data_IF_363004378785
#
_entry.id   IF_363004378785
#
_cell.length_a   1.000
_cell.length_b   1.000
_cell.length_c   1.000
_cell.angle_alpha   90.00
_cell.angle_beta   90.00
_cell.angle_gamma   90.00
#
_symmetry.space_group_name_H-M   'P 1'
#
loop_
_entity.id
_entity.type
_entity.pdbx_description
1 polymer ?
#
# COMPACT_ATOMS: atom_id res chain seq x y z
N UNK A 1 -18.09 28.67 33.49
CA UNK A 1 -17.49 27.82 32.56
C UNK A 1 -16.25 27.52 32.23
N UNK A 2 -15.25 26.82 32.99
CA UNK A 2 -13.61 26.49 32.82
C UNK A 2 -13.02 26.03 31.92
N UNK A 3 -11.98 26.63 31.07
CA UNK A 3 -10.80 26.08 30.20
C UNK A 3 -10.78 24.39 30.57
N UNK A 4 -10.78 24.11 32.11
CA UNK A 4 -10.17 23.12 32.45
C UNK A 4 -11.04 22.16 32.15
N UNK A 5 -12.42 22.57 31.51
CA UNK A 5 -13.96 20.86 31.38
C UNK A 5 -13.45 20.86 29.63
N UNK A 6 -12.57 22.20 28.95
CA UNK A 6 -12.45 21.60 27.34
C UNK A 6 -11.59 20.62 26.96
N UNK A 7 -10.15 21.04 27.97
CA UNK A 7 -8.95 19.93 27.99
C UNK A 7 -9.60 18.55 28.16
N UNK A 8 -10.29 17.99 29.11
CA UNK A 8 -10.60 16.85 29.15
C UNK A 8 -11.26 15.81 27.99
N UNK A 9 -11.29 16.74 27.41
CA UNK A 9 -12.42 16.43 25.65
C UNK A 9 -11.18 16.46 24.25
N UNK A 10 -9.67 16.95 24.72
CA UNK A 10 -8.69 16.75 23.60
C UNK A 10 -8.39 15.32 23.30
N UNK A 11 -8.14 14.25 24.60
CA UNK A 11 -7.89 12.77 23.96
C UNK A 11 -9.46 12.62 23.36
N UNK A 12 -10.81 12.72 23.22
CA UNK A 12 -11.72 12.35 22.42
C UNK A 12 -11.71 13.16 20.63
N UNK A 13 -11.43 14.27 20.90
CA UNK A 13 -11.14 14.70 19.23
C UNK A 13 -10.20 14.21 18.71
N UNK A 14 -9.00 14.16 19.11
CA UNK A 14 -7.75 14.06 18.55
C UNK A 14 -7.95 12.04 18.16
N UNK A 15 -8.54 11.09 19.05
CA UNK A 15 -8.89 9.89 18.76
C UNK A 15 -9.91 9.87 18.27
N UNK A 16 -11.16 10.34 17.35
CA UNK A 16 -11.76 10.26 16.95
C UNK A 16 -11.31 10.34 15.33
N UNK A 17 -10.54 11.86 15.41
CA UNK A 17 -9.92 11.75 14.40
C UNK A 17 -8.43 10.48 13.32
N UNK A 18 -7.97 10.32 14.46
CA UNK A 18 -7.26 9.05 14.86
C UNK A 18 -7.36 8.08 14.55
N UNK A 19 -9.13 7.50 14.55
CA UNK A 19 -9.96 6.72 14.70
C UNK A 19 -10.52 6.80 12.99
N UNK A 20 -10.73 7.80 12.48
CA UNK A 20 -10.92 8.37 11.20
C UNK A 20 -10.40 7.48 10.04
N UNK A 21 -9.06 8.80 10.34
CA UNK A 21 -7.95 7.94 9.50
C UNK A 21 -7.27 6.86 9.46
N UNK A 22 -7.53 6.63 10.61
CA UNK A 22 -7.02 4.86 10.87
C UNK A 22 -7.96 4.03 10.05
N UNK A 23 -9.37 4.08 10.01
CA UNK A 23 -10.73 3.78 8.79
C UNK A 23 -9.81 3.82 7.66
N UNK A 24 -9.95 5.64 7.07
CA UNK A 24 -10.02 5.36 6.02
C UNK A 24 -8.05 4.99 5.04
N UNK A 25 -7.48 4.71 6.16
CA UNK A 25 -6.00 3.98 5.62
C UNK A 25 -6.08 2.67 5.43
N UNK A 26 -7.31 2.11 6.39
CA UNK A 26 -7.83 0.40 6.07
C UNK A 26 -8.48 0.53 4.87
N UNK A 27 -9.39 1.07 4.69
CA UNK A 27 -10.13 1.09 3.65
C UNK A 27 -9.11 1.48 2.04
N UNK A 28 -7.73 1.95 2.12
CA UNK A 28 -6.86 1.96 0.94
C UNK A 28 -6.37 0.77 0.92
N UNK A 29 -6.07 0.36 2.13
CA UNK A 29 -5.32 -1.05 1.82
C UNK A 29 -6.38 -2.70 1.72
N UNK A 30 -7.73 -1.99 1.99
CA UNK A 30 -8.86 -3.20 0.94
C UNK A 30 -8.34 -3.03 -0.09
N UNK A 31 -8.22 -2.20 -0.70
CA UNK A 31 -8.64 -1.75 -1.90
C UNK A 31 -7.10 -2.61 -2.82
N UNK A 32 -6.16 -2.47 -2.30
CA UNK A 32 -5.09 -3.01 -2.45
C UNK A 32 -4.82 -4.38 -2.46
N UNK A 33 -5.66 -4.88 -1.38
CA UNK A 33 -5.43 -6.76 -1.24
C UNK A 33 -6.24 -6.88 -2.37
N UNK A 34 -7.50 -6.21 -2.80
CA UNK A 34 -8.34 -6.39 -3.89
C UNK A 34 -7.72 -6.60 -5.14
N UNK A 35 -7.15 -5.63 -5.72
CA UNK A 35 -6.10 -5.80 -6.48
C UNK A 35 -5.14 -7.09 -6.68
N UNK A 36 -4.55 -7.40 -5.53
CA UNK A 36 -4.15 -8.66 -5.98
C UNK A 36 -5.17 -10.21 -5.67
N UNK A 37 -6.52 -9.53 -5.46
CA UNK A 37 -7.03 -10.88 -5.31
C UNK A 37 -7.45 -10.96 -7.23
N UNK A 38 -7.47 -9.87 -8.19
CA UNK A 38 -7.75 -9.88 -8.97
C UNK A 38 -6.80 -9.93 -10.25
N UNK A 39 -5.76 -9.69 -9.64
CA UNK A 39 -4.40 -10.17 -9.95
C UNK A 39 -4.33 -11.76 -10.32
N UNK A 40 -4.77 -12.57 -10.04
CA UNK A 40 -4.59 -14.26 -10.14
C UNK A 40 -5.18 -14.37 -11.17
N UNK A 41 -6.00 -14.10 -12.19
CA UNK A 41 -6.53 -14.02 -13.61
C UNK A 41 -5.11 -14.16 -14.60
N UNK A 42 -4.14 -13.28 -14.01
CA UNK A 42 -3.16 -13.53 -14.96
C UNK A 42 -1.89 -14.29 -14.64
N UNK A 43 -1.13 -14.58 -15.41
CA UNK A 43 -0.03 -15.41 -15.51
C UNK A 43 1.16 -14.72 -14.46
N UNK A 44 2.35 -15.43 -13.60
CA UNK A 44 2.71 -14.92 -12.41
C UNK A 44 3.65 -13.62 -13.11
N UNK A 45 4.16 -13.28 -14.27
CA UNK A 45 4.47 -12.03 -15.29
C UNK A 45 3.49 -10.75 -15.11
N UNK A 46 2.45 -11.26 -15.13
CA UNK A 46 1.05 -10.26 -15.38
C UNK A 46 0.50 -10.05 -14.26
N UNK A 47 0.39 -10.78 -12.63
CA UNK A 47 -0.09 -10.52 -11.44
C UNK A 47 0.28 -8.98 -10.79
N UNK A 48 1.93 -8.65 -11.28
CA UNK A 48 2.82 -7.59 -10.58
C UNK A 48 1.70 -6.18 -11.30
N UNK A 49 1.83 -6.71 -12.56
CA UNK A 49 1.41 -4.98 -13.53
C UNK A 49 0.15 -4.71 -13.37
N UNK A 50 -0.92 -6.57 -13.10
CA UNK A 50 -2.13 -6.07 -13.24
C UNK A 50 -2.70 -5.32 -11.50
N UNK A 51 -1.97 -5.32 -10.77
CA UNK A 51 -2.07 -5.09 -9.32
C UNK A 51 -1.29 -3.13 -9.58
N UNK A 52 -0.46 -3.13 -10.39
CA UNK A 52 0.11 -1.52 -10.57
C UNK A 52 -1.04 -0.64 -11.32
N UNK A 53 -1.57 -1.65 -12.67
CA UNK A 53 -2.64 -1.36 -13.13
C UNK A 53 -4.11 -0.62 -12.21
N UNK A 54 -4.66 -1.43 -11.26
CA UNK A 54 -5.29 -1.21 -10.28
C UNK A 54 -5.30 -0.48 -9.15
N UNK A 55 -3.97 -0.24 -9.16
CA UNK A 55 -3.17 1.34 -8.29
C UNK A 55 -2.95 2.20 -8.71
N UNK A 56 -2.04 2.47 -9.45
CA UNK A 56 -1.18 3.21 -9.80
C UNK A 56 -2.09 4.14 -10.84
N UNK A 57 -2.42 3.51 -11.83
CA UNK A 57 -3.18 3.97 -12.86
C UNK A 57 -4.95 3.87 -12.70
N UNK A 58 -4.78 4.11 -11.58
CA UNK A 58 -6.26 4.38 -10.68
C UNK A 58 -6.65 5.44 -9.96
N UNK A 59 -5.35 6.18 -9.45
CA UNK A 59 -5.71 7.24 -8.27
C UNK A 59 -6.39 8.59 -9.05
N UNK A 60 -6.61 8.93 -9.96
CA UNK A 60 -7.45 9.84 -10.08
C UNK A 60 -8.77 9.25 -10.28
N UNK A 61 -9.59 8.38 -10.14
CA UNK A 61 -10.55 7.54 -9.80
C UNK A 61 -10.64 7.35 -8.69
N UNK A 62 -9.97 6.82 -7.80
CA UNK A 62 -10.13 6.97 -6.40
C UNK A 62 -9.45 8.13 -5.50
N UNK A 63 -9.44 9.35 -6.07
CA UNK A 63 -9.07 10.70 -5.63
C UNK A 63 -8.93 10.86 -3.91
N UNK A 64 -10.31 10.70 -3.36
CA UNK A 64 -10.72 10.87 -2.08
C UNK A 64 -9.87 9.76 -1.18
N UNK A 65 -9.78 8.72 -1.63
CA UNK A 65 -8.98 6.93 -0.79
C UNK A 65 -7.67 8.05 -0.98
N UNK A 66 -7.07 8.04 -1.90
CA UNK A 66 -5.66 8.66 -1.94
C UNK A 66 -5.35 9.56 -0.78
N UNK A 67 -6.21 10.62 -1.05
CA UNK A 67 -6.18 11.87 -0.65
C UNK A 67 -6.15 11.46 1.60
N UNK A 68 -7.05 10.64 1.88
CA UNK A 68 -7.42 10.24 2.96
C UNK A 68 -5.64 9.47 3.57
N UNK A 69 -5.95 8.58 2.64
CA UNK A 69 -4.63 7.64 2.84
C UNK A 69 -3.17 8.50 3.12
N UNK A 70 -2.73 9.42 2.58
CA UNK A 70 -1.40 10.55 2.80
C UNK A 70 -1.93 11.52 3.94
N UNK A 71 -2.64 11.98 4.43
CA UNK A 71 -3.28 12.83 5.32
C UNK A 71 -3.10 11.88 6.49
N UNK A 72 -2.88 10.23 6.52
CA UNK A 72 -2.92 9.44 7.75
C UNK A 72 -1.19 9.67 8.34
N UNK A 73 -0.72 9.92 7.21
CA UNK A 73 1.01 9.95 7.89
C UNK A 73 1.88 10.64 8.75
N UNK A 74 1.20 11.77 8.11
CA UNK A 74 1.67 13.18 9.24
C UNK A 74 0.91 13.22 10.56
N UNK A 75 0.30 12.66 11.15
CA UNK A 75 -0.40 12.29 12.55
C UNK A 75 0.31 11.29 13.24
N UNK A 76 0.53 10.21 11.81
CA UNK A 76 1.29 9.07 12.95
C UNK A 76 2.80 9.22 13.24
N UNK A 77 3.10 10.32 12.67
CA UNK A 77 4.48 10.18 13.34
C UNK A 77 4.15 10.93 15.14
N UNK A 78 3.17 11.36 15.28
CA UNK A 78 2.63 11.51 16.98
C UNK A 78 1.48 10.99 17.73
N UNK A 79 0.98 10.39 16.80
CA UNK A 79 -0.09 8.83 17.83
C UNK A 79 -0.14 7.91 17.01
N UNK A 80 0.87 6.81 18.27
CA UNK A 80 0.99 5.83 18.71
C UNK A 80 -0.34 4.57 18.01
N UNK A 81 -0.72 5.15 18.97
CA UNK A 81 -1.98 4.08 18.35
C UNK A 81 -2.81 4.58 17.18
N UNK A 82 -2.58 5.75 15.85
CA UNK A 82 -2.56 5.46 14.75
C UNK A 82 -1.74 4.54 13.97
N UNK A 83 -0.31 5.38 14.59
CA UNK A 83 0.60 4.38 13.67
C UNK A 83 0.62 2.32 13.96
N UNK A 84 0.25 2.29 15.28
CA UNK A 84 -0.09 0.70 15.41
C UNK A 84 -0.88 0.24 14.25
N UNK A 85 -2.18 1.44 14.04
CA UNK A 85 -3.26 0.64 12.95
C UNK A 85 -2.86 0.51 11.27
N UNK A 86 -1.46 1.66 10.79
CA UNK A 86 -0.90 1.80 9.61
C UNK A 86 -0.07 0.82 9.81
N UNK A 87 0.72 0.34 10.89
CA UNK A 87 1.12 -0.86 10.65
C UNK A 87 0.84 -2.40 10.36
N UNK A 88 -0.46 -2.52 11.18
CA UNK A 88 -1.77 -3.61 11.28
C UNK A 88 -1.90 -3.58 9.64
N UNK A 89 -2.01 -2.71 9.14
CA UNK A 89 -2.59 -2.47 7.54
C UNK A 89 -1.52 -2.69 6.55
N UNK A 90 -0.39 -2.64 6.61
CA UNK A 90 0.35 -2.84 5.99
C UNK A 90 0.87 -4.95 6.29
N UNK A 91 0.98 -5.37 7.75
CA UNK A 91 0.73 -6.10 8.10
C UNK A 91 0.40 -7.76 7.39
N UNK A 92 -1.19 -6.84 7.29
CA UNK A 92 -2.36 -7.43 6.92
C UNK A 92 -2.33 -7.84 5.02
N UNK A 93 -1.91 -6.59 4.61
CA UNK A 93 -1.71 -6.96 2.63
C UNK A 93 -0.51 -7.78 2.95
N UNK A 94 0.93 -7.81 3.37
CA UNK A 94 1.76 -8.38 3.37
C UNK A 94 1.55 -10.00 3.86
N UNK A 95 0.68 -10.25 4.78
CA UNK A 95 -0.01 -12.02 5.36
C UNK A 95 -0.95 -12.28 3.87
N UNK A 96 -2.32 -11.62 3.22
CA UNK A 96 -3.46 -11.65 2.79
C UNK A 96 -2.56 -12.33 0.82
N UNK A 97 -0.68 -11.67 0.36
CA UNK A 97 -0.75 -11.81 -0.10
C UNK A 97 0.15 -13.18 -0.47
N UNK A 98 0.75 -13.44 1.06
CA UNK A 98 1.58 -14.89 1.06
C UNK A 98 0.16 -16.45 1.14
N UNK A 99 -0.95 -15.76 1.62
CA UNK A 99 -1.87 -16.92 1.98
C UNK A 99 -2.24 -17.17 0.30
N UNK A 100 -2.46 -15.99 -0.25
CA UNK A 100 -2.86 -16.30 -1.70
C UNK A 100 -2.10 -16.87 -2.74
N UNK A 101 -1.18 -16.60 -2.66
CA UNK A 101 0.22 -17.35 -2.99
C UNK A 101 0.36 -18.60 -2.64
N UNK A 102 0.07 -19.34 -1.36
CA UNK A 102 -0.08 -20.67 -1.01
C UNK A 102 -1.33 -21.14 -1.64
N UNK A 103 -2.31 -20.81 -1.47
CA UNK A 103 -3.40 -21.00 -2.27
C UNK A 103 -3.36 -21.10 -3.56
N UNK A 104 -2.98 -20.61 -4.49
CA UNK A 104 -2.74 -20.85 -5.78
C UNK A 104 -1.60 -21.55 -5.99
N UNK A 105 -0.66 -22.23 -5.44
CA UNK A 105 0.29 -22.86 -5.28
C UNK A 105 -0.02 -24.70 -4.98
N UNK A 106 -1.16 -24.25 -4.34
CA UNK A 106 -1.66 -25.92 -3.46
C UNK A 106 -2.18 -26.68 -4.37
N UNK A 107 -1.35 -28.12 -4.06
CA UNK A 107 -1.22 -28.93 -4.79
C UNK A 107 -0.26 -29.10 -5.63
N UNK A 108 0.79 -28.41 -5.93
CA UNK A 108 1.90 -27.85 -6.74
C UNK A 108 3.29 -28.71 -5.61
N UNK A 109 4.55 -28.74 -6.34
CA UNK A 109 5.34 -28.82 -5.32
C UNK A 109 6.39 -27.52 -5.55
N UNK A 110 5.38 -27.02 -5.44
CA UNK A 110 6.15 -25.25 -6.02
C UNK A 110 6.13 -24.00 -4.61
N UNK A 111 7.04 -23.95 -3.81
CA UNK A 111 7.08 -23.19 -2.68
C UNK A 111 6.60 -21.76 -3.43
N UNK A 112 5.80 -20.87 -2.60
CA UNK A 112 6.02 -19.10 -2.80
C UNK A 112 7.32 -19.08 -2.36
N UNK A 113 8.17 -17.76 -3.52
CA UNK A 113 9.20 -16.95 -2.59
C UNK A 113 9.48 -16.84 -1.37
N UNK A 114 10.31 -17.29 -0.97
CA UNK A 114 10.64 -17.23 0.42
C UNK A 114 10.84 -15.60 0.76
N UNK A 115 11.30 -14.85 0.17
CA UNK A 115 10.77 -13.18 0.17
C UNK A 115 9.87 -12.88 -0.11
N UNK A 116 8.61 -12.90 -0.71
CA UNK A 116 7.40 -12.78 -1.00
C UNK A 116 7.20 -11.35 -0.17
N UNK A 117 7.02 -11.46 1.03
CA UNK A 117 6.24 -10.50 1.94
C UNK A 117 7.02 -9.58 2.01
N UNK A 118 8.30 -9.94 1.44
CA UNK A 118 9.34 -8.22 1.26
C UNK A 118 9.04 -7.80 -0.27
N UNK A 119 8.78 -8.07 -0.95
CA UNK A 119 8.54 -8.27 -2.84
C UNK A 119 7.45 -7.41 -1.94
N UNK A 120 6.27 -7.79 -1.56
CA UNK A 120 4.76 -6.66 -1.21
C UNK A 120 5.59 -5.87 -0.60
N UNK A 121 6.39 -5.39 -0.05
CA UNK A 121 6.33 -3.70 0.63
C UNK A 121 7.42 -3.14 0.17
N UNK A 122 7.95 -3.60 -0.69
CA UNK A 122 8.62 -3.17 -1.74
C UNK A 122 7.71 -2.51 -3.09
N UNK A 123 6.57 -3.59 -3.18
CA UNK A 123 5.25 -2.75 -4.45
C UNK A 123 4.56 -1.66 -3.62
N UNK A 124 4.43 -1.90 -2.30
CA UNK A 124 3.41 -1.10 -1.72
C UNK A 124 4.70 0.46 -1.55
N UNK A 125 5.65 0.52 -0.98
CA UNK A 125 6.21 1.81 -1.25
C UNK A 125 6.57 2.16 -2.32
N UNK A 126 6.43 1.67 -3.67
CA UNK A 126 6.22 1.99 -4.82
C UNK A 126 4.92 2.77 -4.96
N UNK A 127 3.71 2.11 -4.51
CA UNK A 127 2.69 2.69 -5.02
C UNK A 127 2.25 4.21 -4.03
N UNK A 128 2.74 3.70 -2.61
CA UNK A 128 2.51 5.25 -1.44
C UNK A 128 3.69 6.29 -2.02
N UNK A 129 4.87 5.73 -2.72
CA UNK A 129 5.53 6.86 -3.06
C UNK A 129 5.25 7.44 -4.22
N UNK A 130 4.38 6.96 -5.50
CA UNK A 130 3.87 7.00 -6.24
C UNK A 130 2.86 8.19 -6.11
N UNK A 131 2.17 7.36 -4.97
CA UNK A 131 0.86 8.04 -4.40
C UNK A 131 1.21 10.18 -4.07
N UNK A 132 1.98 9.85 -3.59
CA UNK A 132 2.62 11.11 -3.53
C UNK A 132 3.23 12.41 -4.52
N UNK A 133 4.00 11.55 -4.97
CA UNK A 133 3.88 11.89 -6.62
C UNK A 133 2.91 12.59 -7.40
N UNK A 134 2.06 11.95 -7.48
CA UNK A 134 0.97 12.23 -8.15
C UNK A 134 -0.02 13.28 -7.28
N UNK A 135 0.03 13.64 -5.86
CA UNK A 135 -0.73 14.86 -5.72
C UNK A 135 0.00 15.79 -6.08
N UNK A 136 1.59 16.00 -6.04
CA UNK A 136 2.34 17.20 -6.48
C UNK A 136 1.92 17.58 -7.57
N UNK A 137 2.31 16.68 -9.12
CA UNK A 137 1.99 16.46 -10.74
C UNK A 137 1.56 14.98 -11.12
N UNK A 138 -0.04 15.20 -11.17
CA UNK A 138 -1.08 14.10 -11.60
C UNK A 138 -0.24 13.69 -12.98
N UNK A 139 0.35 14.72 -14.15
CA UNK A 139 0.81 14.53 -15.54
C UNK A 139 2.14 14.01 -15.62
N UNK A 140 2.92 14.16 -14.58
CA UNK A 140 4.74 13.54 -14.31
C UNK A 140 4.15 12.20 -13.81
N UNK A 141 3.40 11.82 -13.30
CA UNK A 141 3.49 10.23 -12.37
C UNK A 141 3.72 9.19 -13.26
N UNK A 142 4.26 8.83 -13.23
CA UNK A 142 4.44 7.04 -14.63
C UNK A 142 3.17 5.95 -14.32
N UNK A 143 3.14 5.48 -15.50
CA UNK A 143 2.00 4.37 -15.59
C UNK A 143 2.40 3.24 -15.37
N UNK A 144 1.58 2.56 -14.97
CA UNK A 144 1.88 0.76 -14.62
C UNK A 144 2.84 0.53 -15.18
N UNK A 145 3.21 0.37 -16.45
CA UNK A 145 3.76 -0.14 -17.73
C UNK A 145 5.23 0.16 -17.46
N UNK A 146 5.13 1.98 -17.57
CA UNK A 146 6.86 2.63 -17.11
C UNK A 146 6.68 1.92 -15.88
N UNK A 147 6.54 1.74 -14.44
CA UNK A 147 6.76 1.16 -13.54
C UNK A 147 7.39 -0.14 -13.59
N UNK A 148 6.99 -1.01 -14.02
CA UNK A 148 7.20 -2.04 -14.40
C UNK A 148 8.46 -2.50 -14.80
N UNK A 149 8.75 -1.82 -15.93
CA UNK A 149 9.82 -1.35 -16.72
C UNK A 149 11.15 -1.01 -15.91
N UNK A 150 10.51 -0.11 -15.50
CA UNK A 150 12.04 0.49 -14.63
C UNK A 150 12.26 -0.51 -13.21
N UNK A 151 11.39 -1.28 -12.35
CA UNK A 151 11.67 -2.21 -11.72
C UNK A 151 12.50 -3.58 -12.40
N UNK A 152 12.33 -3.78 -13.69
CA UNK A 152 13.20 -4.55 -14.49
C UNK A 152 14.41 -3.68 -14.71
N UNK A 153 14.75 -2.59 -15.31
CA UNK A 153 15.92 -2.32 -15.35
C UNK A 153 16.92 -2.11 -14.53
N UNK A 154 15.90 -1.85 -13.36
CA UNK A 154 16.86 -1.89 -12.15
C UNK A 154 17.58 -2.75 -11.63
N UNK A 155 16.49 -4.04 -11.83
CA UNK A 155 16.99 -5.32 -11.08
C UNK A 155 17.74 -5.77 -12.19
N UNK A 156 18.29 -5.55 -13.76
CA UNK A 156 19.32 -5.49 -14.76
C UNK A 156 20.55 -5.29 -14.05
N UNK A 157 20.79 -4.00 -13.60
CA UNK A 157 22.06 -3.07 -13.12
C UNK A 157 22.19 -4.02 -12.01
N UNK A 158 21.69 -4.40 -10.91
CA UNK A 158 22.15 -5.09 -9.68
C UNK A 158 22.52 -6.24 -10.31
N UNK A 159 22.00 -6.80 -10.99
CA UNK A 159 22.48 -8.57 -11.42
C UNK A 159 23.44 -8.14 -12.15
N UNK A 160 23.84 -7.39 -12.68
CA UNK A 160 25.40 -7.33 -13.38
C UNK A 160 26.30 -6.65 -12.66
N UNK A 161 26.42 -6.22 -11.53
CA UNK A 161 27.51 -6.55 -11.23
C UNK A 161 27.45 -7.21 -9.75
N UNK A 162 26.28 -8.32 -9.96
CA UNK A 162 26.87 -9.68 -9.08
C UNK A 162 27.35 -10.58 -9.67
N UNK A 163 28.05 -10.42 -11.02
CA UNK A 163 28.98 -10.99 -11.85
C UNK A 163 30.16 -10.69 -12.45
#
# INVERSE_FOLDING_TARGET
MNIASINYHFGSKDALLDDALGRCFSTWNQRVQEAFDHSRAAGPAGQILAVLEATVDSFEQIRPAVYACVESYAPALRSEALRERLAAGYADVRQHSVDLAGAALAGTDIAPPENLSTIVSVLMAVIDGLMIQWIADPSATPRSTEVIRALASIGAVVTSQLR
#
